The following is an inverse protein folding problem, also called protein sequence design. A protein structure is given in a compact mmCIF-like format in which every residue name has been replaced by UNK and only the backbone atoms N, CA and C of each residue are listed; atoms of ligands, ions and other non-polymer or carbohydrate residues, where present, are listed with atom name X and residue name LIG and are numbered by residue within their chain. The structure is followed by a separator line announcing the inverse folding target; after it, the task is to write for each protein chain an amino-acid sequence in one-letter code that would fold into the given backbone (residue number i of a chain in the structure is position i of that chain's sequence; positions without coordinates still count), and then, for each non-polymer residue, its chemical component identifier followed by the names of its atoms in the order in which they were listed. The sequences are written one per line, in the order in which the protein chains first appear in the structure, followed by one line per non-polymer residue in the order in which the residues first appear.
data_IF_456129850143
#
_entry.id   IF_456129850143
#
_cell.length_a   1.000
_cell.length_b   1.000
_cell.length_c   1.000
_cell.angle_alpha   90.00
_cell.angle_beta   90.00
_cell.angle_gamma   90.00
#
_symmetry.space_group_name_H-M   'P 1'
#
loop_
_entity.id
_entity.type
_entity.pdbx_description
1 polymer ?
#
# COMPACT_ATOMS: atom_id res chain seq x y z
N UNK A 1 -17.17 9.39 8.40
CA UNK A 1 -16.57 9.93 7.48
C UNK A 1 -15.61 9.09 6.79
N UNK A 2 -15.07 8.94 5.76
CA UNK A 2 -14.27 7.82 5.05
C UNK A 2 -12.85 8.87 5.04
N UNK A 3 -11.90 7.74 5.75
CA UNK A 3 -10.65 8.84 5.60
C UNK A 3 -10.12 8.07 4.81
N UNK A 4 -8.70 7.95 3.91
CA UNK A 4 -8.38 6.68 2.66
C UNK A 4 -6.89 7.11 3.10
N UNK A 5 -5.84 5.94 2.73
CA UNK A 5 -4.45 6.41 2.48
C UNK A 5 -3.91 5.76 1.73
N UNK A 6 -3.12 6.47 1.11
CA UNK A 6 -2.02 5.86 -0.13
C UNK A 6 -0.81 5.22 0.47
N UNK A 7 -0.81 4.10 0.01
CA UNK A 7 0.75 3.62 1.08
C UNK A 7 1.65 3.49 -0.24
N UNK A 8 2.98 3.13 0.26
CA UNK A 8 3.73 2.70 -0.31
C UNK A 8 4.97 2.13 0.38
N UNK A 9 4.75 0.19 -0.27
CA UNK A 9 5.48 -0.65 0.72
C UNK A 9 6.74 -1.02 -0.34
N UNK A 10 7.99 -0.90 0.64
CA UNK A 10 8.87 -1.39 -0.23
C UNK A 10 9.44 -3.29 0.03
N UNK A 11 9.59 -4.01 -0.91
CA UNK A 11 10.09 -5.46 -0.76
C UNK A 11 11.29 -5.51 -0.17
N UNK A 12 11.35 -6.55 0.99
CA UNK A 12 12.71 -6.63 1.19
C UNK A 12 13.52 -7.56 0.79
N UNK A 13 12.87 -8.46 -0.06
CA UNK A 13 13.06 -9.33 -0.70
C UNK A 13 13.99 -8.92 -2.02
N UNK A 14 13.24 -7.91 -2.87
CA UNK A 14 13.72 -7.58 -4.71
C UNK A 14 13.94 -5.99 -4.34
N UNK A 15 13.90 -4.99 -3.46
CA UNK A 15 13.83 -3.87 -3.19
C UNK A 15 12.56 -3.10 -4.52
N UNK A 16 11.74 -3.45 -4.39
CA UNK A 16 10.67 -3.69 -5.67
C UNK A 16 9.95 -2.26 -4.82
N UNK A 17 8.60 -1.69 -5.40
CA UNK A 17 7.93 -0.69 -4.67
C UNK A 17 6.55 -1.50 -4.93
N UNK A 18 5.95 -1.15 -4.22
CA UNK A 18 4.11 -1.52 -4.05
C UNK A 18 3.07 -0.51 -3.56
N UNK A 19 2.67 0.17 -4.31
CA UNK A 19 1.47 1.59 -3.75
C UNK A 19 0.46 1.02 -3.90
N UNK A 20 -0.22 0.95 -3.07
CA UNK A 20 -2.06 1.34 -3.07
C UNK A 20 -2.70 1.87 -2.12
N UNK A 21 -4.02 1.74 -1.73
CA UNK A 21 -4.64 2.53 -0.68
C UNK A 21 -5.44 1.50 0.09
N UNK A 22 -6.00 2.09 1.14
CA UNK A 22 -6.58 1.41 2.25
C UNK A 22 -7.05 2.50 3.42
N UNK A 23 -8.26 2.05 4.03
CA UNK A 23 -8.65 2.42 4.88
C UNK A 23 -8.26 2.09 6.25
N UNK A 24 -7.35 1.31 5.93
CA UNK A 24 -6.24 0.79 7.33
C UNK A 24 -4.96 0.38 7.40
N UNK A 25 -4.03 1.42 7.30
CA UNK A 25 -2.39 0.88 6.68
C UNK A 25 -2.25 -0.13 7.44
N UNK A 26 -2.22 -0.23 9.10
CA UNK A 26 -1.94 -1.31 9.65
C UNK A 26 -2.30 -3.00 9.20
N UNK A 27 -3.88 -3.02 9.26
CA UNK A 27 -4.03 -3.89 9.04
C UNK A 27 -3.84 -4.45 7.31
N UNK A 28 -3.82 -3.61 6.40
CA UNK A 28 -3.54 -3.84 5.28
C UNK A 28 -1.92 -4.25 4.96
N UNK A 29 -1.02 -3.67 5.53
CA UNK A 29 0.30 -4.30 5.44
C UNK A 29 0.54 -5.86 6.34
N UNK A 30 -0.22 -5.91 7.64
CA UNK A 30 0.20 -6.98 7.94
C UNK A 30 -0.16 -8.44 7.12
N UNK A 31 -1.49 -7.75 5.94
CA UNK A 31 -2.14 -8.72 5.22
C UNK A 31 -1.50 -9.14 4.35
N UNK A 32 -0.09 -8.41 3.82
CA UNK A 32 0.27 -8.60 2.94
C UNK A 32 1.31 -9.13 3.07
N UNK A 33 1.96 -8.81 4.54
CA UNK A 33 3.25 -9.68 4.95
C UNK A 33 2.46 -10.87 5.47
N UNK A 34 1.44 -11.31 6.05
CA UNK A 34 1.13 -12.58 5.83
C UNK A 34 0.92 -13.77 4.79
N UNK A 35 0.87 -13.01 3.74
CA UNK A 35 0.76 -13.60 2.28
C UNK A 35 -0.42 -13.45 2.01
N UNK A 36 -1.48 -12.72 2.42
CA UNK A 36 -2.57 -13.07 1.85
C UNK A 36 -3.41 -12.33 0.55
N UNK A 37 -2.37 -11.36 0.00
CA UNK A 37 -2.35 -10.42 -1.27
C UNK A 37 -1.93 -11.38 -2.42
N UNK A 38 -2.30 -12.10 -3.31
CA UNK A 38 -1.91 -12.88 -3.93
C UNK A 38 -0.59 -12.49 -5.05
N UNK A 39 -0.60 -11.05 -5.36
CA UNK A 39 0.10 -10.77 -6.68
C UNK A 39 1.29 -9.79 -5.27
N UNK A 40 1.18 -10.19 -3.86
CA UNK A 40 2.70 -9.45 -3.39
C UNK A 40 3.53 -10.87 -2.44
N UNK A 41 2.34 -11.52 -2.64
CA UNK A 41 2.74 -13.05 -1.78
C UNK A 41 4.45 -13.45 -1.59
N UNK A 42 4.87 -13.20 -3.10
CA UNK A 42 5.83 -13.86 -3.33
C UNK A 42 7.21 -13.04 -2.92
N UNK A 43 7.07 -11.72 -2.80
CA UNK A 43 7.69 -10.40 -2.59
C UNK A 43 8.08 -10.33 -1.29
N UNK A 44 6.95 -10.98 0.03
CA UNK A 44 7.15 -11.07 1.60
C UNK A 44 8.52 -10.92 1.85
N UNK A 45 9.56 -10.45 2.79
CA UNK A 45 8.10 -9.31 3.66
C UNK A 45 8.08 -8.02 2.74
N UNK A 46 7.23 -6.91 3.37
CA UNK A 46 7.57 -5.62 3.16
C UNK A 46 7.70 -4.60 4.53
N UNK A 47 8.24 -3.56 3.91
CA UNK A 47 8.18 -2.75 5.09
C UNK A 47 7.19 -1.37 4.25
N UNK A 48 7.01 -0.53 5.14
CA UNK A 48 6.19 0.38 4.93
C UNK A 48 7.06 1.87 5.00
N UNK A 49 7.00 2.34 3.92
CA UNK A 49 7.99 3.42 2.82
C UNK A 49 7.00 5.06 3.43
N UNK A 50 6.37 5.27 2.42
CA UNK A 50 4.85 6.41 3.16
C UNK A 50 3.73 5.58 2.93
N UNK A 51 3.08 7.11 3.45
CA UNK A 51 1.90 6.87 4.08
C UNK A 51 1.63 8.48 3.74
N UNK A 52 0.09 8.37 2.87
CA UNK A 52 -0.34 9.80 2.23
C UNK A 52 -1.43 9.74 2.71
N UNK A 53 -2.61 10.70 3.95
CA UNK A 53 -3.73 10.99 4.06
C UNK A 53 -4.51 11.19 2.71
N UNK A 54 -5.74 10.76 2.22
CA UNK A 54 -6.50 11.18 1.46
C UNK A 54 -8.30 11.30 2.15
N UNK A 55 -8.85 12.63 1.58
CA UNK A 55 -10.25 12.71 2.19
C UNK A 55 -11.23 11.76 1.51
N UNK A 56 -10.84 11.63 0.12
CA UNK A 56 -11.95 10.44 -0.46
C UNK A 56 -11.11 9.31 -1.06
N UNK A 57 -12.17 7.83 -1.62
CA UNK A 57 -11.70 7.06 -2.28
C UNK A 57 -10.98 7.45 -3.89
N UNK A 58 -11.99 8.68 -3.99
CA UNK A 58 -11.34 8.94 -5.37
C UNK A 58 -9.95 9.84 -5.60
N UNK A 59 -9.81 10.36 -4.75
CA UNK A 59 -8.24 11.12 -4.54
C UNK A 59 -7.40 10.08 -3.98
N UNK A 60 -7.44 8.83 -3.21
CA UNK A 60 -6.44 8.14 -2.92
C UNK A 60 -6.27 7.56 -4.42
N UNK A 61 -7.71 7.14 -5.05
CA UNK A 61 -7.09 6.48 -6.40
C UNK A 61 -6.21 7.24 -7.62
N UNK A 62 -6.42 8.48 -7.11
CA UNK A 62 -5.91 9.63 -7.84
C UNK A 62 -4.25 9.71 -7.77
N UNK A 63 -4.11 9.72 -6.14
CA UNK A 63 -2.67 10.12 -6.07
C UNK A 63 -1.65 8.83 -6.33
N UNK A 64 -2.93 7.48 -6.11
CA UNK A 64 -1.96 6.02 -6.05
C UNK A 64 -1.27 5.79 -7.84
N UNK A 65 -2.57 6.40 -8.81
CA UNK A 65 -2.04 6.33 -10.11
C UNK A 65 -1.01 7.27 -9.89
N UNK A 66 -0.53 8.55 -9.48
CA UNK A 66 0.22 9.86 -9.62
C UNK A 66 1.90 8.74 -9.32
N UNK A 67 1.47 8.26 -7.83
CA UNK A 67 2.83 7.74 -7.40
C UNK A 67 3.33 6.27 -8.69
N UNK A 68 2.16 5.31 -9.14
CA UNK A 68 3.14 4.67 -9.86
C UNK A 68 3.56 5.19 -11.04
N UNK A 69 3.39 5.88 -11.78
CA UNK A 69 3.84 6.34 -12.84
C UNK A 69 5.58 6.49 -12.78
#
# INVERSE_FOLDING_TARGET
MSTYFVYILESEKDGNLYTGITADVERRLAEHNAGRVRSTKPRRPFRLLYTETVPSRSEAFARETYFRC
#
